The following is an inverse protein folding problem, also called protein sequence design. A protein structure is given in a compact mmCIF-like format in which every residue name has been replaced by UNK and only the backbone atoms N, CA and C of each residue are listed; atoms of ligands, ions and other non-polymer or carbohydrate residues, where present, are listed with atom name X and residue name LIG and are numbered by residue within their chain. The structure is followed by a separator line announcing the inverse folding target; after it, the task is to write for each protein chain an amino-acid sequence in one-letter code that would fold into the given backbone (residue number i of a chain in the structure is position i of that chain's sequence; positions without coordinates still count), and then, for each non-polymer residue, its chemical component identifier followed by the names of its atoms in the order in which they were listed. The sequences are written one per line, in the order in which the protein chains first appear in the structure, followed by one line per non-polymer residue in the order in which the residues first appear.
data_IF_659607947057
#
_entry.id   IF_659607947057
#
_cell.length_a   1.000
_cell.length_b   1.000
_cell.length_c   1.000
_cell.angle_alpha   90.00
_cell.angle_beta   90.00
_cell.angle_gamma   90.00
#
_symmetry.space_group_name_H-M   'P 1'
#
loop_
_entity.id
_entity.type
_entity.pdbx_description
1 polymer ?
#
# COMPACT_ATOMS: atom_id res chain seq x y z
N UNK A 1 22.52 1.12 12.20
CA UNK A 1 21.52 1.24 10.50
C UNK A 1 20.24 1.22 10.26
N UNK A 2 19.45 1.29 10.23
CA UNK A 2 18.03 1.42 10.31
C UNK A 2 17.46 2.11 9.33
N UNK A 3 16.60 1.01 8.59
CA UNK A 3 15.51 1.37 7.40
C UNK A 3 13.87 1.31 8.01
N UNK A 4 13.02 2.37 7.06
CA UNK A 4 11.41 2.60 7.48
C UNK A 4 10.91 2.87 6.29
N UNK A 5 9.87 1.43 5.71
CA UNK A 5 9.51 1.52 4.11
C UNK A 5 8.16 1.23 4.77
N UNK A 6 7.41 1.52 3.75
CA UNK A 6 6.24 1.15 3.05
C UNK A 6 5.51 0.38 1.83
N UNK A 7 6.34 -0.66 1.65
CA UNK A 7 5.78 -1.65 0.76
C UNK A 7 4.66 -2.03 0.86
N UNK A 8 3.77 -2.29 -0.47
CA UNK A 8 2.73 -2.51 -0.67
C UNK A 8 2.64 -4.16 -0.17
N UNK A 9 3.10 -5.07 -0.24
CA UNK A 9 3.11 -6.18 0.64
C UNK A 9 3.03 -5.98 2.01
N UNK A 10 3.69 -5.20 2.63
CA UNK A 10 4.04 -5.60 4.15
C UNK A 10 2.50 -4.75 4.69
N UNK A 11 1.86 -3.45 3.96
CA UNK A 11 0.71 -2.78 4.12
C UNK A 11 -0.42 -3.78 4.02
N UNK A 12 -0.62 -4.74 2.88
CA UNK A 12 -1.80 -5.07 2.51
C UNK A 12 -1.81 -6.08 3.99
N UNK A 13 -0.58 -6.61 4.27
CA UNK A 13 -0.48 -7.68 5.83
C UNK A 13 -0.92 -6.96 7.19
N UNK A 14 -0.13 -5.55 7.17
CA UNK A 14 -0.52 -5.09 8.93
C UNK A 14 -2.01 -3.95 8.63
N UNK A 15 -2.29 -4.05 7.56
CA UNK A 15 -3.57 -3.83 7.36
C UNK A 15 -4.89 -4.55 7.71
N UNK A 16 -4.78 -5.87 7.57
CA UNK A 16 -5.85 -7.47 8.06
C UNK A 16 -6.25 -6.85 9.58
N UNK A 17 -7.11 -7.01 10.04
CA UNK A 17 -8.03 -7.63 10.60
C UNK A 17 -7.10 -8.51 11.85
N UNK A 18 -6.76 -10.12 11.37
CA UNK A 18 -5.90 -10.95 11.57
C UNK A 18 -4.64 -10.45 11.54
N UNK A 19 -4.09 -9.78 11.29
CA UNK A 19 -2.89 -9.60 10.61
C UNK A 19 -1.61 -10.18 11.99
N UNK A 20 -1.68 -10.26 13.28
CA UNK A 20 -1.03 -10.15 14.37
C UNK A 20 -0.64 -11.69 14.04
N UNK A 21 -1.97 -12.32 14.13
CA UNK A 21 -1.60 -13.68 13.80
C UNK A 21 -0.79 -14.04 12.77
N UNK A 22 -1.02 -13.88 11.69
CA UNK A 22 -0.67 -13.70 10.39
C UNK A 22 0.37 -13.81 10.67
N UNK A 23 1.19 -12.33 10.91
CA UNK A 23 2.84 -12.21 10.89
C UNK A 23 3.54 -12.76 11.94
N UNK A 24 2.75 -13.46 12.99
CA UNK A 24 3.75 -14.47 14.00
C UNK A 24 4.07 -15.40 13.54
N UNK A 25 3.05 -16.23 12.39
CA UNK A 25 2.80 -17.16 11.29
C UNK A 25 4.69 -17.23 10.70
N UNK A 26 4.54 -15.91 9.51
CA UNK A 26 5.45 -15.76 9.02
C UNK A 26 6.86 -15.82 9.72
N UNK A 27 6.92 -14.86 10.49
CA UNK A 27 8.16 -13.81 11.23
C UNK A 27 8.17 -14.90 12.75
N UNK A 28 7.58 -15.55 12.83
CA UNK A 28 8.02 -15.95 14.85
C UNK A 28 8.57 -14.46 15.25
N UNK A 29 9.13 -14.88 15.75
CA UNK A 29 9.85 -13.71 16.99
C UNK A 29 10.86 -12.54 16.04
N UNK A 30 10.77 -12.83 15.08
CA UNK A 30 12.03 -11.58 14.08
C UNK A 30 11.50 -10.32 13.87
N UNK A 31 10.46 -10.51 13.95
CA UNK A 31 9.86 -9.00 14.00
C UNK A 31 8.91 -8.62 15.54
N UNK A 32 9.34 -7.47 16.02
CA UNK A 32 8.49 -7.01 17.30
C UNK A 32 6.73 -6.51 16.33
N UNK A 33 5.96 -6.72 16.97
CA UNK A 33 4.79 -5.82 16.65
C UNK A 33 4.56 -4.63 17.11
N UNK A 34 3.89 -3.97 16.72
CA UNK A 34 3.84 -2.67 17.33
C UNK A 34 2.02 -2.13 16.95
N UNK A 35 1.68 -2.10 17.73
CA UNK A 35 -0.20 -1.78 17.84
C UNK A 35 -0.29 -0.48 17.17
N UNK A 36 -1.37 -0.29 16.50
CA UNK A 36 -1.50 1.27 15.87
C UNK A 36 -1.65 2.14 16.78
N UNK A 37 -0.97 3.57 16.34
CA UNK A 37 -0.56 4.51 17.22
C UNK A 37 -0.45 5.38 15.94
N UNK A 38 -1.20 6.63 15.95
CA UNK A 38 -1.17 8.09 15.12
C UNK A 38 0.24 7.95 15.31
N UNK A 39 0.67 8.44 13.94
CA UNK A 39 2.08 8.79 13.35
C UNK A 39 2.96 9.95 14.12
N UNK A 40 3.91 10.32 15.20
CA UNK A 40 4.31 11.06 15.72
C UNK A 40 5.22 10.44 16.86
N UNK A 41 5.32 11.41 17.98
CA UNK A 41 5.74 11.35 19.24
C UNK A 41 5.65 9.99 19.61
N UNK A 42 4.27 10.06 20.10
CA UNK A 42 3.35 8.59 20.67
C UNK A 42 4.09 7.59 19.59
N UNK A 43 3.65 7.63 18.77
CA UNK A 43 4.35 6.69 17.88
C UNK A 43 5.67 6.17 18.36
N UNK A 44 6.83 7.07 18.35
CA UNK A 44 8.19 6.54 17.99
C UNK A 44 8.87 6.50 19.70
N UNK A 45 8.42 6.62 20.76
CA UNK A 45 8.38 6.32 21.70
C UNK A 45 8.30 4.65 22.32
N UNK A 46 6.66 4.24 22.24
CA UNK A 46 6.00 3.17 22.05
C UNK A 46 6.92 1.98 20.73
N UNK A 47 7.45 2.40 19.62
CA UNK A 47 8.61 1.49 19.27
C UNK A 47 9.85 1.64 19.61
N UNK A 48 10.16 2.52 20.13
CA UNK A 48 11.32 2.44 20.71
C UNK A 48 11.26 1.69 22.25
N UNK A 49 10.36 1.79 23.08
CA UNK A 49 9.89 0.28 24.25
C UNK A 49 9.71 -0.39 23.64
N UNK A 50 8.89 -0.91 22.60
CA UNK A 50 8.99 -2.20 22.01
C UNK A 50 10.18 -3.28 21.15
N UNK A 51 11.08 -2.06 20.74
CA UNK A 51 11.91 -2.60 20.74
C UNK A 51 13.01 -2.89 21.51
N UNK A 52 12.99 -2.16 22.72
CA UNK A 52 14.07 -2.54 23.60
C UNK A 52 13.16 -4.03 24.42
N UNK A 53 12.40 -4.30 24.41
CA UNK A 53 11.34 -5.12 24.99
C UNK A 53 11.86 -6.57 24.14
N UNK A 54 12.14 -6.59 23.02
CA UNK A 54 12.61 -7.68 22.01
C UNK A 54 14.26 -7.70 21.01
N UNK A 55 15.07 -7.57 22.39
CA UNK A 55 16.60 -6.89 21.67
C UNK A 55 16.97 -8.19 20.51
N UNK A 56 16.60 -9.05 20.91
CA UNK A 56 16.86 -9.99 19.51
C UNK A 56 15.70 -9.91 17.95
N UNK A 57 14.93 -8.84 18.27
CA UNK A 57 14.41 -8.62 16.79
C UNK A 57 15.27 -7.86 16.07
N UNK A 58 15.11 -8.43 14.66
CA UNK A 58 15.23 -7.75 12.92
C UNK A 58 14.83 -7.14 12.56
N UNK A 59 13.78 -6.21 13.39
CA UNK A 59 13.00 -4.86 13.22
C UNK A 59 11.75 -4.87 13.73
N UNK A 60 10.58 -4.19 12.98
CA UNK A 60 9.37 -3.46 13.87
C UNK A 60 8.48 -4.06 12.49
N UNK A 61 7.44 -4.25 13.07
CA UNK A 61 5.80 -4.45 12.17
C UNK A 61 5.07 -3.53 12.76
N UNK A 62 4.91 -2.17 12.24
CA UNK A 62 3.56 -1.13 12.89
C UNK A 62 2.71 -1.44 12.25
N UNK A 63 1.33 -1.88 13.07
CA UNK A 63 -0.09 -2.05 12.64
C UNK A 63 -0.55 -0.73 12.10
N UNK A 64 -0.86 -1.30 10.94
CA UNK A 64 -1.72 -0.30 9.96
C UNK A 64 -0.83 1.02 9.68
N UNK A 65 0.65 1.31 9.27
CA UNK A 65 1.46 1.69 8.98
C UNK A 65 2.82 1.22 8.27
N UNK A 66 3.46 0.44 8.14
CA UNK A 66 4.82 0.19 7.74
C UNK A 66 5.71 -0.70 8.24
N UNK A 67 6.85 -0.65 8.13
CA UNK A 67 8.12 -1.77 8.98
C UNK A 67 9.25 -1.11 8.82
N UNK A 68 9.89 -1.32 10.27
CA UNK A 68 11.14 -1.04 10.32
C UNK A 68 12.53 -2.02 10.06
N UNK A 69 13.28 -2.05 10.34
CA UNK A 69 14.76 -3.09 9.68
C UNK A 69 15.87 -2.15 10.77
N UNK A 70 16.38 -2.73 11.18
CA UNK A 70 18.35 -2.70 11.87
C UNK A 70 18.99 -3.99 11.33
N UNK A 71 20.17 -3.28 11.22
CA UNK A 71 21.39 -4.37 10.82
C UNK A 71 22.49 -3.44 11.22
N UNK A 72 23.71 -4.20 11.88
CA UNK A 72 25.23 -3.68 11.93
C UNK A 72 26.01 -2.93 10.69
N UNK A 73 25.32 -3.17 9.58
CA UNK A 73 25.58 -1.83 8.52
C UNK A 73 24.42 -1.68 7.55
N UNK A 74 24.41 -1.14 6.78
CA UNK A 74 23.35 -0.27 5.52
C UNK A 74 23.18 -1.66 5.02
N UNK A 75 23.85 -2.28 4.42
CA UNK A 75 23.61 -3.83 3.56
C UNK A 75 22.86 -4.64 4.59
N UNK A 76 23.28 -4.87 5.43
CA UNK A 76 22.13 -6.01 6.39
C UNK A 76 20.89 -5.29 6.86
N UNK A 77 20.80 -4.56 6.99
CA UNK A 77 19.08 -3.78 7.19
C UNK A 77 18.49 -3.25 5.99
N UNK A 78 18.76 -3.15 4.64
CA UNK A 78 18.44 -3.18 3.38
C UNK A 78 17.99 -4.69 3.12
N UNK A 79 18.93 -5.65 3.29
CA UNK A 79 18.60 -7.08 2.80
C UNK A 79 17.38 -7.45 4.02
N UNK A 80 17.42 -7.26 4.87
CA UNK A 80 16.22 -7.38 5.72
C UNK A 80 15.26 -6.90 4.83
N UNK A 81 14.66 -5.61 4.76
CA UNK A 81 13.88 -4.97 4.32
C UNK A 81 13.55 -5.95 3.23
N UNK A 82 13.89 -6.10 1.83
CA UNK A 82 14.00 -7.41 1.17
C UNK A 82 13.36 -8.60 1.16
N UNK A 83 14.10 -9.52 2.08
CA UNK A 83 13.71 -10.40 2.97
C UNK A 83 12.43 -10.72 3.54
N UNK A 84 11.88 -9.61 4.55
CA UNK A 84 10.72 -9.43 4.77
C UNK A 84 9.39 -9.25 4.39
N UNK A 85 9.87 -8.71 2.67
CA UNK A 85 9.43 -8.15 1.99
C UNK A 85 8.59 -9.30 1.17
N UNK A 86 9.72 -10.05 0.54
CA UNK A 86 9.19 -11.53 -0.25
C UNK A 86 8.60 -12.27 0.34
N UNK A 87 8.83 -12.60 2.20
CA UNK A 87 8.37 -13.46 2.79
C UNK A 87 6.62 -13.50 2.51
N UNK A 88 6.01 -12.09 2.81
CA UNK A 88 4.85 -11.66 2.63
C UNK A 88 4.32 -11.84 1.44
N UNK A 89 4.89 -11.31 0.29
CA UNK A 89 4.32 -11.64 -1.38
C UNK A 89 4.59 -12.96 -1.55
N UNK A 90 5.92 -13.93 -0.61
CA UNK A 90 5.39 -15.83 -0.95
C UNK A 90 4.26 -15.77 0.05
N UNK A 91 3.86 -15.05 1.12
CA UNK A 91 2.59 -15.87 1.92
C UNK A 91 1.27 -15.15 1.09
N UNK A 92 1.21 -14.37 0.13
CA UNK A 92 -0.02 -13.84 -0.50
C UNK A 92 0.13 -14.31 -1.70
N UNK A 93 1.38 -15.19 -2.33
CA UNK A 93 1.27 -16.01 -3.65
C UNK A 93 0.67 -17.12 -3.46
N UNK A 94 0.65 -17.84 -2.77
CA UNK A 94 0.25 -19.05 -2.21
C UNK A 94 -1.15 -18.98 -1.98
N UNK A 95 -2.33 -17.59 -1.90
CA UNK A 95 -3.32 -17.68 -1.49
C UNK A 95 -4.08 -16.98 -2.59
N UNK A 96 -3.29 -16.61 -3.32
CA UNK A 96 -4.18 -15.70 -5.09
C UNK A 96 -5.20 -16.99 -5.75
N UNK A 97 -6.09 -16.95 -5.09
CA UNK A 97 -7.12 -17.71 -6.36
C UNK A 97 -6.64 -17.06 -7.72
N UNK A 98 -6.62 -18.03 -8.90
CA UNK A 98 -6.64 -17.39 -9.94
C UNK A 98 -7.87 -16.79 -10.83
N UNK A 99 -8.07 -15.25 -10.84
CA UNK A 99 -9.59 -14.72 -11.30
C UNK A 99 -9.21 -15.21 -12.03
N UNK A 100 -10.16 -15.40 -13.10
CA UNK A 100 -10.51 -15.47 -14.65
C UNK A 100 -11.15 -14.68 -14.96
N UNK A 101 -11.30 -13.05 -15.73
CA UNK A 101 -11.69 -11.46 -15.92
C UNK A 101 -11.71 -11.71 -17.24
N UNK A 102 -13.07 -11.76 -17.47
CA UNK A 102 -14.29 -11.05 -18.58
C UNK A 102 -14.14 -9.57 -18.48
N UNK A 103 -12.76 -8.61 -18.33
CA UNK A 103 -12.88 -7.14 -18.76
C UNK A 103 -13.90 -6.64 -19.97
N UNK A 104 -14.20 -5.87 -19.38
CA UNK A 104 -14.55 -4.77 -20.19
C UNK A 104 -13.68 -3.89 -20.98
N UNK A 105 -13.85 -3.97 -22.64
CA UNK A 105 -12.86 -3.32 -23.32
C UNK A 105 -13.58 -2.14 -23.60
N UNK A 106 -13.18 -0.94 -23.47
CA UNK A 106 -13.63 0.16 -23.99
C UNK A 106 -13.32 0.42 -25.18
N UNK A 107 -13.83 0.66 -26.27
CA UNK A 107 -12.75 0.93 -27.66
C UNK A 107 -12.02 2.54 -27.39
N UNK A 108 -11.02 2.08 -28.21
CA UNK A 108 -10.46 3.47 -28.15
C UNK A 108 -10.90 4.54 -28.36
N UNK A 109 -12.07 4.88 -29.39
CA UNK A 109 -12.85 5.80 -29.91
C UNK A 109 -13.57 6.56 -28.13
N UNK A 110 -14.31 5.75 -27.77
CA UNK A 110 -15.10 5.85 -26.74
C UNK A 110 -13.85 6.78 -25.31
N UNK A 111 -12.58 5.94 -25.37
CA UNK A 111 -11.80 6.09 -24.30
C UNK A 111 -11.16 7.64 -24.61
N UNK A 112 -11.11 8.11 -25.92
CA UNK A 112 -10.84 9.52 -26.90
C UNK A 112 -11.61 10.29 -26.47
N UNK A 113 -12.95 10.28 -26.23
CA UNK A 113 -14.55 10.44 -26.17
C UNK A 113 -14.64 11.04 -24.63
N UNK A 114 -14.44 9.76 -23.84
CA UNK A 114 -14.10 10.48 -22.51
C UNK A 114 -12.81 11.34 -22.15
N UNK A 115 -11.78 11.21 -22.35
CA UNK A 115 -10.61 12.13 -22.24
C UNK A 115 -10.92 13.30 -22.60
N UNK A 116 -11.35 13.47 -23.94
CA UNK A 116 -11.83 15.19 -24.49
C UNK A 116 -12.82 15.66 -23.32
N UNK A 117 -13.64 15.45 -22.75
CA UNK A 117 -14.62 15.64 -22.09
C UNK A 117 -14.60 16.15 -20.65
N UNK A 118 -13.61 14.79 -20.09
CA UNK A 118 -13.30 15.14 -18.96
C UNK A 118 -11.83 16.38 -18.49
N UNK A 119 -11.08 16.25 -19.94
CA UNK A 119 -10.43 17.50 -20.09
C UNK A 119 -10.61 18.57 -20.11
N UNK A 120 -12.01 19.04 -20.91
CA UNK A 120 -12.71 19.57 -20.97
C UNK A 120 -13.79 20.39 -19.85
N UNK A 121 -14.05 19.99 -18.63
CA UNK A 121 -14.43 19.55 -17.52
C UNK A 121 -13.42 20.31 -16.65
N UNK A 122 -12.64 19.94 -16.36
CA UNK A 122 -11.13 20.41 -15.99
C UNK A 122 -11.02 21.67 -16.27
N UNK A 123 -10.65 21.77 -17.55
CA UNK A 123 -10.39 23.27 -17.38
C UNK A 123 -11.17 24.08 -17.19
N UNK A 124 -12.85 23.84 -17.61
CA UNK A 124 -13.75 24.69 -17.01
C UNK A 124 -13.82 24.71 -15.31
N UNK A 125 -13.51 24.04 -14.63
CA UNK A 125 -13.58 24.08 -13.33
C UNK A 125 -11.98 25.08 -12.23
N UNK A 126 -11.17 24.64 -13.54
CA UNK A 126 -9.53 25.57 -13.21
C UNK A 126 -9.75 27.16 -13.65
N UNK A 127 -11.10 27.29 -14.09
CA UNK A 127 -11.02 28.97 -14.43
C UNK A 127 -10.19 30.03 -14.56
N UNK A 128 -9.07 29.47 -13.20
CA UNK A 128 -8.31 31.27 -12.79
C UNK A 128 -7.22 30.85 -12.47
N UNK A 129 -6.56 29.64 -12.92
CA UNK A 129 -5.33 29.28 -13.66
C UNK A 129 -5.25 27.87 -14.47
N UNK A 130 -3.99 28.92 -15.43
CA UNK A 130 -4.00 27.45 -17.11
C UNK A 130 -3.46 26.54 -16.53
N UNK A 131 -4.06 25.53 -16.04
CA UNK A 131 -3.16 24.22 -16.14
C UNK A 131 -3.40 23.62 -17.18
N UNK A 132 -2.22 23.34 -17.94
CA UNK A 132 -2.18 21.61 -18.82
C UNK A 132 -2.40 20.33 -17.89
N UNK A 133 -3.54 20.20 -18.49
CA UNK A 133 -3.44 18.61 -18.10
C UNK A 133 -2.89 18.09 -19.14
N UNK A 134 -2.10 17.02 -18.66
CA UNK A 134 -2.07 16.20 -19.21
C UNK A 134 -2.86 14.54 -18.86
N UNK A 135 -3.81 13.90 -19.18
CA UNK A 135 -4.47 12.66 -19.27
C UNK A 135 -3.74 11.97 -19.52
N UNK A 136 -3.04 10.75 -18.81
CA UNK A 136 -2.72 9.43 -19.45
C UNK A 136 -4.01 8.10 -19.18
N UNK A 137 -4.28 7.09 -19.93
CA UNK A 137 -5.54 6.27 -20.60
C UNK A 137 -4.61 5.11 -19.77
N UNK A 138 -4.89 4.40 -18.45
CA UNK A 138 -4.26 3.36 -18.59
C UNK A 138 -4.89 2.08 -18.52
N UNK A 139 -5.09 1.07 -19.64
CA UNK A 139 -5.56 0.38 -20.39
C UNK A 139 -5.40 -0.83 -19.84
N UNK A 140 -4.43 -1.57 -18.87
CA UNK A 140 -4.13 -2.53 -18.78
C UNK A 140 -5.38 -3.51 -18.07
N UNK A 141 -5.54 -4.80 -18.75
CA UNK A 141 -6.65 -5.60 -18.78
C UNK A 141 -6.53 -6.31 -17.06
N UNK A 142 -5.44 -6.49 -16.89
CA UNK A 142 -5.55 -7.02 -15.12
C UNK A 142 -5.91 -5.82 -13.96
N UNK A 143 -5.53 -4.41 -14.35
CA UNK A 143 -6.14 -3.55 -13.81
C UNK A 143 -7.92 -3.40 -13.57
N UNK A 144 -7.85 -3.31 -14.82
CA UNK A 144 -9.51 -2.92 -14.99
C UNK A 144 -10.12 -4.41 -14.72
N UNK A 145 -9.85 -5.13 -14.58
CA UNK A 145 -10.81 -6.62 -14.07
C UNK A 145 -10.49 -6.23 -12.57
N UNK A 146 -9.67 -6.03 -11.74
CA UNK A 146 -9.52 -5.50 -10.58
C UNK A 146 -10.18 -4.88 -9.99
N UNK A 147 -10.17 -3.40 -10.42
CA UNK A 147 -11.69 -2.16 -10.74
C UNK A 147 -12.65 -3.22 -10.59
N UNK A 148 -12.89 -3.58 -11.81
CA UNK A 148 -14.61 -4.80 -11.76
C UNK A 148 -14.88 -5.20 -10.81
N UNK A 149 -14.35 -6.08 -10.33
CA UNK A 149 -14.47 -7.14 -9.35
C UNK A 149 -14.43 -5.96 -7.89
N UNK A 150 -13.49 -5.32 -7.90
CA UNK A 150 -13.76 -4.53 -6.33
C UNK A 150 -14.68 -3.03 -6.03
N UNK A 151 -15.11 -2.83 -7.33
CA UNK A 151 -16.82 -2.09 -7.45
C UNK A 151 -17.93 -2.60 -6.59
N UNK A 152 -18.08 -3.90 -6.94
CA UNK A 152 -19.91 -4.76 -6.55
C UNK A 152 -19.10 -5.16 -5.40
N UNK A 153 -18.57 -5.09 -4.67
CA UNK A 153 -17.69 -5.45 -3.13
C UNK A 153 -17.48 -4.17 -2.25
N UNK A 154 -17.45 -2.94 -3.40
CA UNK A 154 -17.40 -1.85 -2.52
C UNK A 154 -16.05 -1.61 -1.94
N UNK A 155 -14.83 -2.04 -2.31
CA UNK A 155 -13.64 -1.74 -1.47
C UNK A 155 -12.84 -0.52 -2.17
N UNK A 156 -13.50 -0.10 -3.74
CA UNK A 156 -13.16 1.11 -3.99
C UNK A 156 -13.69 2.51 -2.85
N UNK A 157 -14.52 1.79 -2.70
CA UNK A 157 -15.14 3.25 -1.30
C UNK A 157 -14.16 3.33 0.10
N UNK A 158 -13.42 2.60 0.41
CA UNK A 158 -12.54 2.43 1.99
C UNK A 158 -12.01 3.25 1.81
N UNK A 159 -11.47 4.01 1.07
CA UNK A 159 -10.15 4.42 0.83
C UNK A 159 -8.57 4.34 0.81
N UNK A 160 -7.71 4.90 0.86
CA UNK A 160 -6.23 4.25 0.43
C UNK A 160 -5.83 3.38 1.42
N UNK A 161 -4.61 2.32 0.56
CA UNK A 161 -4.37 1.53 2.03
C UNK A 161 -2.79 2.31 2.78
N UNK A 162 -2.45 3.09 1.73
CA UNK A 162 -0.91 3.33 2.62
C UNK A 162 -1.09 4.44 3.01
N UNK A 163 -0.03 4.98 4.04
CA UNK A 163 0.25 6.48 4.27
C UNK A 163 0.63 7.68 3.25
N UNK A 164 1.29 7.15 2.02
CA UNK A 164 1.85 7.60 1.24
C UNK A 164 1.32 8.08 0.24
N UNK A 165 0.01 7.51 0.28
CA UNK A 165 -1.48 8.06 -0.30
C UNK A 165 -2.01 8.87 -0.08
N UNK A 166 -2.66 8.89 1.27
CA UNK A 166 -3.04 9.72 2.29
C UNK A 166 -2.50 11.77 2.58
N UNK A 167 -1.37 11.15 2.07
CA UNK A 167 -0.50 12.31 2.13
C UNK A 167 -0.70 12.84 1.18
N UNK A 168 -0.56 12.30 0.29
CA UNK A 168 -0.37 12.86 -1.26
C UNK A 168 -1.39 13.25 -2.48
N UNK A 169 -2.23 12.43 -1.81
CA UNK A 169 -3.87 12.36 -2.57
C UNK A 169 -4.66 12.59 -1.28
N UNK A 170 -5.88 12.18 -1.30
CA UNK A 170 -7.10 12.83 -0.58
C UNK A 170 -7.38 10.91 0.04
N UNK A 171 -7.63 11.24 1.13
CA UNK A 171 -8.00 9.96 1.99
C UNK A 171 -9.00 8.75 1.07
N UNK A 172 -9.53 9.68 0.03
CA UNK A 172 -10.79 8.42 -0.54
C UNK A 172 -10.70 8.69 -2.33
N UNK A 173 -10.89 8.12 -3.33
CA UNK A 173 -10.65 8.41 -4.60
C UNK A 173 -11.59 9.31 -4.90
N UNK A 174 -11.88 9.58 -6.45
CA UNK A 174 -12.64 10.51 -6.59
C UNK A 174 -14.01 9.51 -7.34
#
# INVERSE_FOLDING_TARGET
YIDHTHSNAILSLVNLENSKTILKKIFGNKLAIVPYVMPGFALAKLATEIAEQHPEAEGLLLLQHGHFTWGKNAKQSYDRVIDHTNRVEAWFADRRDAVQYPGIVISHAEAQNFIHDLKKALIEVSANTSPSFVLDWINDPAIITQIDQHISNGVLGRGVATPDHVIRIKAKPL
#
